data_IF_977319746603
#
_entry.id   IF_977319746603
#
_cell.length_a   1.000
_cell.length_b   1.000
_cell.length_c   1.000
_cell.angle_alpha   90.00
_cell.angle_beta   90.00
_cell.angle_gamma   90.00
#
_symmetry.space_group_name_H-M   'P 1'
#
loop_
_entity.id
_entity.type
_entity.pdbx_description
1 polymer ?
#
# COMPACT_ATOMS: atom_id res chain seq x y z
N UNK A 1 -5.52 -15.25 -21.61
CA UNK A 1 -4.55 -14.04 -21.54
C UNK A 1 -4.08 -14.18 -20.51
N UNK A 2 -3.03 -13.20 -19.84
CA UNK A 2 -2.84 -12.87 -18.47
C UNK A 2 -3.49 -12.31 -17.74
N UNK A 3 -3.91 -12.42 -16.52
CA UNK A 3 -4.76 -11.25 -15.63
C UNK A 3 -3.80 -10.44 -15.06
N UNK A 4 -3.71 -9.03 -15.57
CA UNK A 4 -2.52 -8.59 -15.20
C UNK A 4 -2.58 -7.81 -13.59
N UNK A 5 -1.91 -7.00 -13.25
CA UNK A 5 -1.67 -6.48 -11.86
C UNK A 5 -1.43 -4.89 -11.99
N UNK A 6 -2.28 -3.96 -11.21
CA UNK A 6 -1.74 -3.02 -10.33
C UNK A 6 -1.73 -2.86 -8.78
N UNK A 7 -0.25 -2.89 -8.73
CA UNK A 7 0.40 -2.00 -7.51
C UNK A 7 0.58 -1.25 -6.90
N UNK A 8 0.46 -0.74 -5.60
CA UNK A 8 -0.01 0.71 -5.32
C UNK A 8 0.84 0.33 -3.95
N UNK A 9 1.84 1.28 -3.72
CA UNK A 9 2.27 1.23 -2.57
C UNK A 9 1.94 2.78 -1.82
N UNK A 10 1.22 2.46 -0.80
CA UNK A 10 0.91 3.72 0.04
C UNK A 10 1.67 3.65 1.19
N UNK A 11 2.79 4.35 0.97
CA UNK A 11 3.13 4.75 2.21
C UNK A 11 3.00 5.88 2.79
N UNK A 12 3.21 6.01 4.29
CA UNK A 12 3.15 6.72 5.00
C UNK A 12 4.23 7.78 5.12
N UNK A 13 4.22 8.80 5.05
CA UNK A 13 5.19 9.99 4.63
C UNK A 13 6.03 10.65 5.92
N UNK A 14 5.36 10.44 7.12
CA UNK A 14 5.50 11.47 8.17
C UNK A 14 6.95 10.96 8.58
N UNK A 15 7.08 11.97 9.39
CA UNK A 15 9.16 11.99 10.26
C UNK A 15 9.58 11.00 10.67
N UNK A 16 8.42 9.89 11.22
CA UNK A 16 8.87 8.74 12.36
C UNK A 16 9.34 7.88 11.06
N UNK A 17 8.52 7.92 9.72
CA UNK A 17 8.52 6.73 8.48
C UNK A 17 10.30 6.77 8.12
N UNK A 18 10.90 8.00 8.02
CA UNK A 18 12.67 7.82 7.24
C UNK A 18 13.36 6.34 7.58
N UNK A 19 13.71 5.90 8.57
CA UNK A 19 14.21 4.91 8.43
C UNK A 19 13.39 3.74 7.72
N UNK A 20 12.11 3.40 7.83
CA UNK A 20 11.53 2.65 6.66
C UNK A 20 11.61 2.95 5.42
N UNK A 21 11.42 3.98 5.52
CA UNK A 21 11.85 4.78 3.81
C UNK A 21 12.93 4.20 3.22
N UNK A 22 13.78 4.52 3.75
CA UNK A 22 15.33 4.07 3.57
C UNK A 22 15.86 2.53 3.28
N UNK A 23 15.12 1.93 4.49
CA UNK A 23 15.10 1.02 4.46
C UNK A 23 14.48 -0.25 3.04
N UNK A 24 13.28 0.61 2.69
CA UNK A 24 12.05 0.28 1.52
C UNK A 24 13.38 0.97 0.53
N UNK A 25 13.77 2.22 0.22
CA UNK A 25 14.99 2.66 -1.02
C UNK A 25 16.18 1.48 -0.83
N UNK A 26 16.96 0.84 0.10
CA UNK A 26 17.87 -0.41 -0.07
C UNK A 26 17.23 -1.13 -1.08
N UNK A 27 16.21 -2.19 -0.59
CA UNK A 27 15.75 -3.25 -1.03
C UNK A 27 14.83 -3.31 -2.00
N UNK A 28 14.67 -2.17 -2.45
CA UNK A 28 13.95 -1.74 -3.95
C UNK A 28 14.25 -2.72 -4.30
N UNK A 29 15.37 -2.70 -4.81
CA UNK A 29 16.26 -3.67 -5.87
C UNK A 29 16.29 -5.16 -6.01
N UNK A 30 15.96 -5.68 -5.19
CA UNK A 30 15.82 -7.32 -3.91
C UNK A 30 14.31 -7.12 -4.98
N UNK A 31 13.23 -6.14 -4.55
CA UNK A 31 11.97 -5.93 -4.65
C UNK A 31 11.21 -6.56 -6.62
N UNK A 32 12.40 -5.55 -6.73
CA UNK A 32 12.14 -5.03 -8.79
C UNK A 32 12.69 -6.60 -9.22
N UNK A 33 14.12 -6.97 -8.57
CA UNK A 33 14.49 -8.00 -8.95
C UNK A 33 13.98 -9.37 -8.97
N UNK A 34 12.94 -9.36 -7.83
CA UNK A 34 11.88 -10.76 -7.55
C UNK A 34 10.74 -10.73 -8.22
N UNK A 35 10.34 -9.22 -8.45
CA UNK A 35 8.88 -8.85 -9.04
C UNK A 35 9.34 -9.95 -10.84
N UNK A 36 10.78 -9.20 -11.11
CA UNK A 36 11.09 -9.41 -12.43
C UNK A 36 11.75 -10.77 -12.94
N UNK A 37 12.56 -11.24 -11.95
CA UNK A 37 13.10 -12.85 -12.24
C UNK A 37 12.43 -13.68 -12.62
N UNK A 38 12.92 -14.63 -13.95
CA UNK A 38 12.18 -15.53 -14.48
C UNK A 38 11.73 -16.48 -13.72
N UNK A 39 12.21 -16.94 -12.47
CA UNK A 39 11.51 -18.17 -11.78
C UNK A 39 11.00 -17.94 -10.87
N UNK A 40 11.02 -16.64 -10.20
CA UNK A 40 9.83 -16.45 -9.25
C UNK A 40 8.53 -16.39 -9.48
N UNK A 41 7.49 -16.82 -8.61
CA UNK A 41 6.04 -18.01 -9.01
C UNK A 41 5.37 -16.37 -10.15
N UNK A 42 5.71 -15.25 -9.90
CA UNK A 42 5.27 -13.85 -10.57
C UNK A 42 5.48 -13.98 -12.40
N UNK A 43 6.96 -14.34 -12.32
CA UNK A 43 7.57 -14.21 -14.10
C UNK A 43 7.44 -15.64 -14.55
N UNK A 44 6.88 -16.66 -13.93
CA UNK A 44 6.83 -17.91 -14.64
C UNK A 44 4.92 -17.73 -15.50
N UNK A 45 4.33 -16.88 -14.99
CA UNK A 45 3.17 -16.10 -15.24
C UNK A 45 3.36 -15.12 -16.76
N UNK A 46 4.80 -14.58 -16.68
CA UNK A 46 4.61 -13.12 -17.51
C UNK A 46 3.60 -12.06 -16.83
N UNK A 47 3.84 -11.95 -15.64
CA UNK A 47 2.47 -11.32 -15.13
C UNK A 47 2.73 -9.45 -16.15
N UNK A 48 1.42 -9.29 -16.43
CA UNK A 48 1.31 -8.10 -17.32
C UNK A 48 0.97 -6.89 -15.50
N UNK A 49 2.12 -6.24 -14.95
CA UNK A 49 2.18 -5.65 -13.90
C UNK A 49 2.08 -3.78 -14.30
N UNK A 50 1.90 -3.02 -13.76
CA UNK A 50 2.24 -1.54 -13.29
C UNK A 50 2.47 -1.07 -11.96
N UNK A 51 2.77 -0.59 -11.28
CA UNK A 51 3.23 0.30 -9.97
C UNK A 51 3.18 1.43 -10.30
N UNK A 52 2.96 1.98 -8.73
CA UNK A 52 3.58 3.61 -7.95
C UNK A 52 3.05 3.76 -6.87
N UNK A 53 3.83 4.58 -6.51
CA UNK A 53 4.38 4.71 -4.98
C UNK A 53 3.17 6.50 -4.94
N UNK A 54 2.22 5.98 -3.98
CA UNK A 54 1.38 7.15 -3.01
C UNK A 54 1.76 7.34 -1.82
N UNK A 55 2.07 8.53 -1.58
CA UNK A 55 2.41 8.98 -0.12
C UNK A 55 1.44 9.78 0.46
N UNK A 56 1.05 9.56 1.65
CA UNK A 56 0.00 10.20 2.89
C UNK A 56 0.82 10.63 3.46
N UNK A 57 0.42 11.75 4.47
CA UNK A 57 0.63 12.26 5.83
C UNK A 57 -0.55 12.40 6.50
N UNK A 58 -0.24 13.60 7.26
CA UNK A 58 -1.77 13.59 8.24
C UNK A 58 -2.71 14.73 7.95
N UNK A 59 -3.45 14.37 7.49
CA UNK A 59 -4.58 15.72 7.04
C UNK A 59 -4.84 16.85 7.34
N UNK A 60 -5.22 16.88 9.00
CA UNK A 60 -5.18 18.44 9.68
C UNK A 60 -3.65 18.76 9.69
N UNK A 61 -2.58 18.01 9.84
CA UNK A 61 -1.76 19.30 10.19
C UNK A 61 -0.99 19.56 9.22
N UNK A 62 -0.66 18.59 8.15
CA UNK A 62 -0.33 18.91 6.48
C UNK A 62 -0.90 19.64 5.42
N UNK A 63 -2.68 19.66 5.91
CA UNK A 63 -3.25 20.67 5.17
C UNK A 63 -3.06 19.98 3.35
N UNK A 64 -2.81 20.86 2.29
CA UNK A 64 -2.93 20.48 0.87
C UNK A 64 -1.92 19.67 0.51
N UNK A 65 -0.63 19.44 1.57
CA UNK A 65 0.12 18.57 1.25
C UNK A 65 0.73 17.57 1.81
N UNK A 66 -0.21 16.32 2.26
CA UNK A 66 -0.91 15.75 2.83
C UNK A 66 -0.97 14.65 1.76
N UNK A 67 -0.88 14.54 0.88
CA UNK A 67 -1.30 13.44 -0.18
C UNK A 67 -0.34 13.40 -1.28
N UNK A 68 0.50 12.57 -1.67
CA UNK A 68 0.92 12.88 -3.40
C UNK A 68 1.03 11.59 -4.01
N UNK A 69 0.89 11.94 -5.17
CA UNK A 69 0.20 10.89 -6.09
C UNK A 69 0.92 10.47 -7.38
N UNK A 70 1.76 9.14 -7.69
CA UNK A 70 2.52 9.38 -9.01
C UNK A 70 1.81 8.35 -10.07
N UNK A 71 1.95 8.90 -11.25
CA UNK A 71 0.96 8.14 -12.08
C UNK A 71 1.84 6.54 -12.07
N UNK A 72 0.89 5.51 -12.45
CA UNK A 72 1.77 4.25 -12.91
C UNK A 72 2.63 3.87 -14.13
N UNK A 73 3.76 3.20 -13.55
CA UNK A 73 4.57 2.71 -14.54
C UNK A 73 4.31 1.88 -14.39
N UNK A 74 4.51 1.18 -16.15
CA UNK A 74 3.83 -0.28 -16.84
C UNK A 74 5.67 -1.06 -16.55
N UNK A 75 6.02 -1.75 -16.20
CA UNK A 75 7.39 -2.78 -16.33
C UNK A 75 8.23 -2.04 -16.59
N UNK A 76 8.05 -1.03 -16.06
CA UNK A 76 9.43 -0.29 -15.48
C UNK A 76 10.26 -0.02 -14.17
N UNK A 77 10.85 -0.75 -13.95
CA UNK A 77 11.98 -1.02 -12.36
C UNK A 77 12.28 0.12 -12.31
N UNK A 78 12.80 0.40 -13.32
CA UNK A 78 14.05 1.80 -12.75
C UNK A 78 12.88 3.50 -12.62
N UNK A 79 11.83 3.58 -13.59
CA UNK A 79 11.10 4.39 -13.23
C UNK A 79 9.80 4.85 -11.86
N UNK A 80 9.62 3.16 -10.99
CA UNK A 80 9.34 2.98 -9.71
C UNK A 80 9.81 3.25 -9.05
N UNK A 81 11.78 2.98 -8.91
CA UNK A 81 12.72 3.13 -8.34
C UNK A 81 13.07 4.54 -8.16
N UNK A 82 12.62 5.70 -9.43
CA UNK A 82 12.65 7.01 -9.66
C UNK A 82 11.85 7.42 -8.16
N UNK A 83 10.13 7.23 -8.52
CA UNK A 83 9.23 7.31 -7.46
C UNK A 83 9.58 7.06 -6.04
N UNK A 84 10.08 6.09 -5.67
CA UNK A 84 10.67 5.73 -4.14
C UNK A 84 11.59 6.52 -3.78
N UNK A 85 12.53 6.97 -4.49
CA UNK A 85 13.51 7.61 -4.14
C UNK A 85 13.68 9.39 -4.29
N UNK A 86 12.36 10.14 -4.72
CA UNK A 86 11.49 11.02 -4.34
C UNK A 86 10.96 11.20 -2.80
N UNK A 87 10.57 9.78 -1.88
CA UNK A 87 10.10 9.78 -1.17
C UNK A 87 10.64 10.53 -0.03
N UNK A 88 10.03 11.92 0.87
CA UNK A 88 10.97 12.32 1.61
C UNK A 88 9.77 12.38 2.54
N UNK A 89 10.31 11.49 4.06
CA UNK A 89 9.48 11.42 5.41
C UNK A 89 9.95 13.18 6.19
N UNK A 90 8.71 14.20 6.58
CA UNK A 90 8.00 14.39 7.13
C UNK A 90 6.41 14.86 7.35
N UNK A 91 6.61 16.13 8.10
CA UNK A 91 4.46 16.00 8.65
C UNK A 91 4.50 15.27 9.91
N UNK A 92 2.97 14.82 9.51
CA UNK A 92 2.62 13.70 10.86
C UNK A 92 1.97 14.66 12.16
N UNK A 93 2.39 15.20 12.51
CA UNK A 93 1.96 16.18 13.88
C UNK A 93 2.17 14.96 14.94
N UNK A 94 0.99 14.43 16.03
CA UNK A 94 0.73 14.04 16.36
C UNK A 94 -0.06 12.70 16.23
N UNK A 95 0.42 11.66 16.37
CA UNK A 95 -0.47 10.49 15.95
C UNK A 95 -2.17 10.64 16.68
N UNK A 96 -3.06 9.60 15.90
CA UNK A 96 -2.95 9.12 14.57
C UNK A 96 -2.45 10.17 13.12
N UNK A 97 -2.45 9.62 12.45
CA UNK A 97 -2.07 9.77 10.98
C UNK A 97 -3.38 9.83 10.25
N UNK A 98 -3.39 10.29 8.85
CA UNK A 98 -4.52 9.71 7.58
C UNK A 98 -4.45 8.96 6.81
N UNK A 99 -4.32 7.82 7.30
CA UNK A 99 -4.29 5.97 6.68
C UNK A 99 -5.70 5.71 6.11
N UNK A 100 -6.60 5.97 6.78
CA UNK A 100 -8.24 5.76 6.69
C UNK A 100 -8.76 7.02 5.03
N UNK A 101 -8.34 7.96 5.49
CA UNK A 101 -8.20 9.43 4.06
C UNK A 101 -7.84 8.45 3.23
N UNK A 102 -6.24 7.84 3.31
CA UNK A 102 -5.08 7.65 2.18
C UNK A 102 -6.36 6.63 1.39
N UNK A 103 -6.56 5.40 2.14
CA UNK A 103 -7.24 4.31 2.01
C UNK A 103 -8.74 4.52 0.82
N UNK A 104 -9.54 5.51 1.44
CA UNK A 104 -10.63 5.74 0.62
C UNK A 104 -10.26 7.13 -0.38
N UNK A 105 -9.43 7.64 -0.70
CA UNK A 105 -8.88 8.51 -1.63
C UNK A 105 -7.93 7.22 -2.67
N UNK A 106 -7.55 6.93 -2.48
CA UNK A 106 -6.71 5.89 -3.41
C UNK A 106 -7.72 4.70 -4.25
N UNK A 107 -9.16 4.32 -3.58
CA UNK A 107 -9.82 3.31 -3.84
C UNK A 107 -10.74 3.96 -4.75
N UNK A 108 -10.75 5.20 -4.80
CA UNK A 108 -11.83 6.18 -5.19
C UNK A 108 -11.04 7.00 -6.70
N UNK A 109 -10.23 6.78 -6.63
CA UNK A 109 -9.53 7.19 -7.84
C UNK A 109 -10.19 6.18 -9.11
N UNK A 110 -10.12 6.99 -10.21
CA UNK A 110 -11.09 6.76 -11.57
C UNK A 110 -10.41 5.61 -11.83
N UNK A 111 -11.18 4.71 -13.29
CA UNK A 111 -10.80 2.98 -13.47
C UNK A 111 -10.95 3.91 -15.48
N UNK A 112 -9.90 3.40 -16.09
CA UNK A 112 -10.14 3.01 -17.44
C UNK A 112 -11.46 2.56 -18.16
N UNK A 113 -11.73 3.26 -18.41
CA UNK A 113 -13.21 2.09 -19.46
C UNK A 113 -12.25 0.71 -19.66
N UNK A 114 -13.30 -0.49 -19.40
CA UNK A 114 -13.32 -1.59 -20.19
C UNK A 114 -12.55 -1.72 -21.49
N UNK A 115 -11.36 -2.29 -21.83
CA UNK A 115 -10.80 -2.76 -22.68
C UNK A 115 -10.32 -1.81 -23.81
N UNK A 116 -9.87 -0.69 -23.22
CA UNK A 116 -9.11 0.79 -23.23
C UNK A 116 -7.41 0.69 -23.11
N UNK A 117 -7.28 1.20 -23.44
CA UNK A 117 -5.61 1.49 -23.11
C UNK A 117 -5.52 1.86 -22.07
N UNK A 118 -4.60 1.86 -20.82
CA UNK A 118 -4.84 2.06 -19.28
C UNK A 118 -3.89 3.26 -18.96
N UNK A 119 -4.84 4.41 -18.42
CA UNK A 119 -4.38 5.41 -18.51
C UNK A 119 -3.52 5.15 -17.31
N UNK A 120 -2.28 5.56 -17.12
CA UNK A 120 -1.23 6.22 -15.81
C UNK A 120 -1.66 6.83 -14.54
N UNK A 121 -2.91 7.90 -14.98
CA UNK A 121 -3.48 8.18 -14.03
C UNK A 121 -4.49 7.32 -13.03
N UNK A 122 -5.26 6.67 -13.66
CA UNK A 122 -6.10 5.46 -13.53
C UNK A 122 -6.05 4.34 -12.87
N UNK A 123 -7.05 3.49 -12.26
CA UNK A 123 -6.77 2.35 -12.37
C UNK A 123 -7.47 1.71 -13.56
N UNK A 124 -6.73 0.40 -13.59
CA UNK A 124 -7.12 -0.56 -14.76
C UNK A 124 -8.40 -1.23 -14.51
N UNK A 125 -9.67 -1.20 -15.09
CA UNK A 125 -11.05 -1.29 -15.26
C UNK A 125 -11.07 -2.63 -13.63
N UNK A 126 -11.88 -2.49 -13.16
CA UNK A 126 -11.72 -3.83 -12.01
C UNK A 126 -11.99 -5.57 -12.36
N UNK A 127 -12.60 -5.56 -13.67
CA UNK A 127 -13.02 -6.54 -14.22
C UNK A 127 -11.63 -7.11 -14.94
N UNK A 128 -10.78 -6.15 -15.74
CA UNK A 128 -9.45 -6.66 -16.38
C UNK A 128 -8.42 -6.33 -15.97
N UNK A 129 -7.96 -6.49 -14.29
CA UNK A 129 -6.91 -6.04 -13.44
C UNK A 129 -7.00 -6.46 -12.23
N UNK A 130 -6.41 -7.55 -11.36
CA UNK A 130 -6.20 -6.95 -10.04
C UNK A 130 -5.70 -5.77 -9.36
N UNK A 131 -6.35 -5.42 -8.08
CA UNK A 131 -5.67 -4.29 -7.72
C UNK A 131 -5.37 -4.63 -6.07
N UNK A 132 -3.94 -4.36 -5.95
CA UNK A 132 -3.02 -4.55 -4.44
C UNK A 132 -2.78 -3.62 -4.07
N UNK A 133 -3.47 -2.59 -3.06
CA UNK A 133 -2.72 -1.76 -1.92
C UNK A 133 -1.44 -1.97 -1.26
N UNK A 134 -0.23 -1.81 -1.23
CA UNK A 134 0.26 -2.14 -0.09
C UNK A 134 0.57 -1.28 0.59
N UNK A 135 0.56 -1.33 2.31
CA UNK A 135 0.43 -0.04 3.14
C UNK A 135 1.99 -0.63 4.11
N UNK A 136 2.38 0.62 4.48
CA UNK A 136 3.51 0.74 5.33
C UNK A 136 3.44 2.29 6.09
N UNK A 137 2.77 1.61 7.52
CA UNK A 137 2.90 2.69 8.58
C UNK A 137 3.34 2.15 9.75
N UNK A 138 3.42 3.23 11.13
CA UNK A 138 3.80 3.03 12.19
C UNK A 138 3.32 3.65 13.03
N UNK A 139 1.71 4.36 13.00
CA UNK A 139 0.65 4.71 13.47
C UNK A 139 -0.52 4.33 13.18
N UNK A 140 -1.91 4.71 14.44
CA UNK A 140 -2.97 4.03 14.14
C UNK A 140 -2.97 5.31 13.15
N UNK A 141 -4.60 5.04 12.71
CA UNK A 141 -5.45 6.16 11.88
C UNK A 141 -6.44 6.92 12.34
N UNK A 142 -6.52 8.01 11.69
CA UNK A 142 -7.81 9.20 12.08
C UNK A 142 -9.18 8.06 11.77
N UNK A 143 -9.97 8.31 12.73
CA UNK A 143 -12.02 8.32 12.39
C UNK A 143 -12.59 8.45 13.49
N UNK A 144 -13.52 9.33 12.37
CA UNK A 144 -13.77 9.47 11.17
C UNK A 144 -12.75 10.04 10.53
N UNK A 145 -12.90 9.61 9.01
CA UNK A 145 -11.85 10.48 7.70
C UNK A 145 -11.78 11.87 8.50
N UNK A 146 -10.99 12.44 8.29
CA UNK A 146 -11.27 13.98 7.87
C UNK A 146 -10.84 15.06 6.87
N UNK A 147 -10.48 14.93 5.72
CA UNK A 147 -9.76 15.26 4.83
C UNK A 147 -11.45 15.36 3.83
N UNK A 148 -11.39 16.35 2.90
CA UNK A 148 -12.52 16.81 2.42
C UNK A 148 -13.29 15.98 1.29
N UNK A 149 -13.05 15.11 0.55
CA UNK A 149 -13.88 14.40 0.17
C UNK A 149 -14.58 13.52 0.90
N UNK A 150 -13.79 12.59 1.82
CA UNK A 150 -14.61 11.69 2.69
C UNK A 150 -14.87 12.05 4.42
N UNK A 151 -14.81 13.02 3.97
CA UNK A 151 -15.00 13.69 5.47
C UNK A 151 -16.22 13.01 6.31
N UNK A 152 -16.35 12.77 7.54
CA UNK A 152 -16.67 11.91 8.69
C UNK A 152 -17.21 10.40 8.27
N UNK A 153 -16.44 9.81 6.99
CA UNK A 153 -16.60 8.39 7.02
C UNK A 153 -16.14 7.70 7.68
N UNK A 154 -16.22 6.23 7.63
CA UNK A 154 -15.79 5.49 8.25
C UNK A 154 -14.59 4.44 8.28
N UNK A 155 -14.15 3.43 8.60
CA UNK A 155 -13.97 2.26 8.16
C UNK A 155 -14.94 1.27 6.85
N UNK A 156 -16.26 1.45 7.78
CA UNK A 156 -17.37 0.71 6.63
C UNK A 156 -17.38 1.29 4.87
N UNK A 157 -16.82 2.61 4.71
CA UNK A 157 -16.59 3.26 3.73
C UNK A 157 -15.64 2.94 2.95
N UNK A 158 -14.79 2.92 3.56
CA UNK A 158 -13.74 2.31 3.02
C UNK A 158 -13.49 0.87 2.72
N UNK A 159 -14.20 0.11 3.41
CA UNK A 159 -14.22 -1.56 2.81
C UNK A 159 -15.68 -0.97 1.87
N UNK A 160 -16.67 -0.60 1.50
CA UNK A 160 -17.16 -0.30 0.72
C UNK A 160 -16.98 0.10 -0.73
N UNK A 161 -15.89 0.82 -0.57
CA UNK A 161 -15.20 1.31 -2.10
C UNK A 161 -14.39 0.12 -2.31
N UNK A 162 -13.74 -0.04 -1.62
CA UNK A 162 -12.42 -1.58 -2.21
C UNK A 162 -13.10 -2.80 -2.44
N UNK A 163 -14.09 -2.94 -1.85
CA UNK A 163 -14.89 -4.18 -2.15
C UNK A 163 -15.56 -3.58 -3.91
N UNK A 164 -16.12 -2.63 -3.87
CA UNK A 164 -16.49 -2.12 -5.42
C UNK A 164 -15.70 -1.69 -6.17
N UNK A 165 -14.10 -1.32 -6.11
CA UNK A 165 -13.22 -1.07 -6.93
C UNK A 165 -12.22 -2.76 -6.98
N UNK A 166 -12.34 -3.43 -6.68
CA UNK A 166 -11.76 -5.09 -6.52
C UNK A 166 -10.57 -4.93 -5.88
N UNK A 167 -9.96 -3.93 -4.49
CA UNK A 167 -9.08 -3.41 -4.10
C UNK A 167 -8.96 -4.68 -2.89
N UNK A 168 -7.65 -5.34 -2.92
CA UNK A 168 -6.80 -6.07 -2.05
C UNK A 168 -5.81 -5.41 -1.46
N UNK A 169 -6.16 -5.43 -0.04
CA UNK A 169 -5.45 -5.05 0.97
C UNK A 169 -3.58 -5.54 1.47
N UNK A 170 -2.56 -5.12 1.45
CA UNK A 170 -1.72 -6.15 2.36
C UNK A 170 -1.11 -4.98 2.84
N UNK A 171 -1.28 -4.77 4.79
CA UNK A 171 -1.13 -4.02 5.88
C UNK A 171 0.19 -4.53 6.36
N UNK A 172 1.11 -3.40 6.55
CA UNK A 172 1.92 -3.55 7.19
C UNK A 172 2.18 -2.89 8.37
N UNK A 173 1.24 -3.16 9.23
CA UNK A 173 0.84 -1.85 10.50
C UNK A 173 1.35 -2.42 11.68
N UNK A 174 0.81 -1.41 12.67
CA UNK A 174 0.83 -1.39 14.05
C UNK A 174 0.52 -2.88 14.90
N UNK A 175 0.53 -3.49 15.54
CA UNK A 175 0.11 -4.26 16.56
C UNK A 175 -0.27 -3.25 17.79
N UNK A 176 -1.36 -3.00 17.55
CA UNK A 176 -1.78 -2.36 18.86
C UNK A 176 -2.96 -2.40 19.72
N UNK A 177 -2.98 -2.84 21.02
CA UNK A 177 -3.69 -3.15 21.62
C UNK A 177 -5.28 -3.06 21.23
N UNK A 178 -4.95 -1.66 20.40
CA UNK A 178 -6.90 -1.05 20.62
C UNK A 178 -7.42 -1.43 19.11
N UNK A 179 -6.78 -2.80 18.41
CA UNK A 179 -6.92 -3.66 17.50
C UNK A 179 -7.77 -2.94 16.42
N UNK A 180 -7.40 -1.63 15.70
CA UNK A 180 -7.91 -0.24 15.03
C UNK A 180 -7.55 -1.24 13.46
N UNK A 181 -6.17 -2.16 13.43
CA UNK A 181 -5.62 -2.73 12.23
C UNK A 181 -6.76 -4.52 11.98
N UNK A 182 -7.54 -4.56 13.01
CA UNK A 182 -8.10 -5.89 13.22
C UNK A 182 -9.80 -5.84 12.15
N UNK A 183 -10.26 -4.13 12.69
CA UNK A 183 -11.13 -3.69 11.43
C UNK A 183 -10.39 -3.96 10.05
N UNK A 184 -9.58 -2.93 9.31
CA UNK A 184 -9.14 -3.01 8.34
C UNK A 184 -9.13 -3.99 7.65
N UNK A 185 -8.01 -5.09 8.93
CA UNK A 185 -7.84 -6.82 8.28
C UNK A 185 -9.77 -7.09 7.86
N UNK A 186 -10.53 -6.97 8.57
CA UNK A 186 -11.79 -7.95 8.03
C UNK A 186 -12.63 -7.29 6.87
N UNK A 187 -11.68 -6.21 5.69
CA UNK A 187 -11.90 -5.55 4.14
C UNK A 187 -11.66 -7.02 3.76
N UNK A 188 -12.53 -7.10 2.26
CA UNK A 188 -12.03 -7.88 1.34
C UNK A 188 -10.71 -8.33 1.14
N UNK A 189 -10.44 -9.62 1.62
CA UNK A 189 -9.23 -10.04 1.03
C UNK A 189 -8.03 -9.48 1.89
N UNK A 190 -8.24 -8.52 2.40
CA UNK A 190 -7.10 -7.72 3.23
C UNK A 190 -6.12 -9.00 4.22
N UNK A 191 -5.06 -8.83 4.21
CA UNK A 191 -4.05 -9.36 4.88
C UNK A 191 -3.51 -8.14 5.66
N UNK A 192 -3.25 -8.18 7.06
CA UNK A 192 -2.22 -7.02 7.94
C UNK A 192 -1.61 -8.39 8.50
N UNK A 193 -0.31 -7.69 8.58
CA UNK A 193 1.29 -8.16 9.08
C UNK A 193 1.44 -7.26 10.12
N UNK A 194 0.75 -7.62 11.26
CA UNK A 194 1.08 -7.04 12.63
C UNK A 194 2.54 -6.95 12.80
N UNK A 195 2.87 -5.49 13.22
CA UNK A 195 4.59 -5.38 13.48
C UNK A 195 4.36 -4.92 14.93
N UNK A 196 4.80 -5.68 15.66
CA UNK A 196 4.87 -5.52 16.95
C UNK A 196 5.99 -4.02 17.45
N UNK A 197 5.95 -3.70 18.15
CA UNK A 197 6.45 -2.51 19.09
C UNK A 197 8.21 -3.16 19.56
N UNK A 198 9.01 -2.06 19.50
CA UNK A 198 10.03 -2.25 19.94
C UNK A 198 10.49 -1.13 21.10
N UNK A 199 10.11 -1.71 22.00
CA UNK A 199 10.29 -0.42 23.26
C UNK A 199 9.07 -0.17 23.88
N UNK A 200 9.12 0.66 24.95
CA UNK A 200 7.96 0.98 26.02
C UNK A 200 7.77 2.42 25.60
N UNK A 201 8.29 3.04 24.67
CA UNK A 201 7.82 4.70 24.21
C UNK A 201 6.66 4.85 23.05
N UNK A 202 6.72 5.93 22.55
CA UNK A 202 5.99 6.53 21.76
C UNK A 202 6.48 6.26 20.01
N UNK A 203 7.77 6.08 20.17
CA UNK A 203 8.43 5.82 18.69
C UNK A 203 8.56 4.07 18.52
N UNK A 204 7.99 3.19 19.65
CA UNK A 204 8.29 1.45 19.59
C UNK A 204 7.70 1.08 18.10
N UNK A 205 6.55 1.63 17.59
CA UNK A 205 6.20 1.50 15.87
C UNK A 205 6.76 1.33 15.10
N UNK A 206 6.92 2.49 15.17
CA UNK A 206 8.30 2.79 14.28
C UNK A 206 9.56 2.47 14.22
N UNK A 207 10.07 2.05 15.61
CA UNK A 207 11.25 0.91 15.87
C UNK A 207 10.65 -0.65 15.50
N UNK A 208 9.62 -0.66 15.70
CA UNK A 208 9.33 -2.03 15.21
C UNK A 208 9.29 -2.27 13.62
N UNK A 209 9.00 -0.94 12.94
CA UNK A 209 8.75 -1.47 11.46
C UNK A 209 10.46 -1.49 10.80
N UNK A 210 10.65 -0.01 11.13
CA UNK A 210 12.33 -0.14 11.15
C UNK A 210 13.19 -1.62 11.33
N UNK A 211 12.75 -2.15 12.35
CA UNK A 211 13.52 -3.49 12.92
C UNK A 211 13.07 -4.96 11.76
N UNK A 212 11.18 -4.58 11.29
CA UNK A 212 11.24 -5.43 10.19
C UNK A 212 11.85 -4.89 8.93
N UNK A 213 11.92 -3.63 8.22
CA UNK A 213 11.74 -3.22 7.32
C UNK A 213 13.58 -3.56 6.52
N UNK A 214 14.43 -3.28 7.91
CA UNK A 214 16.12 -3.75 7.63
C UNK A 214 16.43 -4.76 7.41
N UNK A 215 15.63 -5.87 8.07
CA UNK A 215 15.56 -7.36 7.96
C UNK A 215 15.51 -7.67 6.43
N UNK A 216 16.55 -8.21 5.94
CA UNK A 216 16.24 -8.57 4.28
C UNK A 216 15.42 -10.12 4.42
N UNK A 217 15.45 -10.94 5.23
CA UNK A 217 14.44 -11.74 5.58
C UNK A 217 13.08 -11.44 5.35
N UNK A 218 12.85 -10.70 6.00
CA UNK A 218 11.46 -9.81 6.25
C UNK A 218 11.31 -9.55 5.51
N UNK A 219 11.85 -8.58 4.05
CA UNK A 219 11.49 -8.38 3.11
C UNK A 219 11.39 -9.11 2.36
N UNK A 220 12.15 -10.75 2.51
CA UNK A 220 11.51 -11.47 1.25
C UNK A 220 10.12 -11.70 1.51
N UNK A 221 9.51 -12.13 2.98
CA UNK A 221 8.40 -12.86 3.40
C UNK A 221 7.51 -11.56 2.87
N UNK A 222 7.42 -10.26 2.38
CA UNK A 222 6.76 -8.79 2.03
C UNK A 222 6.75 -9.45 0.58
N UNK A 223 7.47 -9.85 -0.22
CA UNK A 223 7.73 -10.86 -1.63
C UNK A 223 6.51 -11.86 -1.67
N UNK A 224 6.95 -12.69 -0.67
CA UNK A 224 6.10 -13.94 -0.40
C UNK A 224 4.49 -13.87 -0.29
N UNK A 225 3.94 -12.56 0.62
CA UNK A 225 2.90 -12.85 1.01
C UNK A 225 2.02 -11.84 -0.65
N UNK A 226 2.77 -10.64 -1.45
CA UNK A 226 2.44 -10.43 -2.39
C UNK A 226 2.09 -11.71 -3.79
N UNK A 227 3.40 -12.32 -3.94
CA UNK A 227 2.69 -13.80 -4.45
C UNK A 227 1.72 -14.45 -4.11
N UNK A 228 1.64 -14.77 -2.38
CA UNK A 228 0.15 -15.13 -2.26
C UNK A 228 -0.94 -14.66 -2.54
N UNK A 229 -1.13 -13.21 -2.54
CA UNK A 229 -1.83 -12.69 -2.79
C UNK A 229 -2.27 -12.45 -4.64
N UNK A 230 -1.56 -12.49 -5.23
CA UNK A 230 -1.76 -12.45 -6.60
C UNK A 230 -1.98 -13.76 -6.99
N UNK A 231 -1.72 -14.81 -6.40
CA UNK A 231 -2.31 -16.36 -6.63
C UNK A 231 -3.76 -16.20 -6.44
N UNK A 232 -3.86 -16.01 -5.41
CA UNK A 232 -5.79 -15.78 -4.75
C UNK A 232 -6.61 -14.92 -5.77
N UNK A 233 -5.41 -13.92 -6.06
CA UNK A 233 -6.11 -12.70 -6.92
C UNK A 233 -6.78 -13.35 -8.15
N UNK A 234 -5.65 -14.27 -9.00
CA UNK A 234 -5.81 -14.85 -10.36
C UNK A 234 -6.94 -15.87 -10.36
N UNK A 235 -7.21 -16.30 -8.74
CA UNK A 235 -7.58 -17.87 -9.27
C UNK A 235 -9.36 -17.45 -9.33
N UNK A 236 -9.96 -18.21 -10.44
CA UNK A 236 -11.52 -17.74 -10.31
C UNK A 236 -12.14 -18.27 -9.25
N UNK A 237 -12.43 -17.26 -8.39
CA UNK A 237 -13.71 -17.92 -7.68
C UNK A 237 -14.40 -19.10 -7.51
N UNK A 238 -14.09 -20.28 -6.98
CA UNK A 238 -15.21 -21.30 -7.26
C UNK A 238 -16.38 -20.94 -6.90
N UNK A 239 -17.70 -20.48 -7.83
CA UNK A 239 -19.01 -20.40 -7.44
C UNK A 239 -19.36 -21.83 -6.96
#
# INVERSE_FOLDING_TARGET
MQHPVDFMFLMDGTGSMQPCMDALKRNIDIFLEELMRPQSSMVKKQLDWRAKVVTYRDHPEDGDDWFDDNPFVHKDGAALKEQLNKLEAWGGGDEPESLLDALHKVASIEQTNKSEEADPSKWRHRSDASRVVIVFTDATYHEPMTYPEGAGGTVEDVRNICLSSNIMLLLYAPDDDAGQYEQLASINKAQWNPIPGIGDDEEKFANGLKAYTGNQENFRKVIEALARTLSIAITPSVV
#
